data_IF_800569544458
#
_entry.id   IF_800569544458
#
_cell.length_a   1.000
_cell.length_b   1.000
_cell.length_c   1.000
_cell.angle_alpha   90.00
_cell.angle_beta   90.00
_cell.angle_gamma   90.00
#
_symmetry.space_group_name_H-M   'P 1'
#
loop_
_entity.id
_entity.type
_entity.pdbx_description
1 polymer ?
#
# COMPACT_ATOMS: atom_id res chain seq x y z
N UNK A 1 0.06 -63.90 3.92
CA UNK A 1 0.92 -64.02 3.02
C UNK A 1 0.07 -62.68 2.24
N UNK A 2 -0.35 -63.22 0.81
CA UNK A 2 -0.99 -62.38 0.44
C UNK A 2 -1.97 -61.28 0.80
N UNK A 3 -2.51 -61.80 1.60
CA UNK A 3 -3.49 -60.61 2.42
C UNK A 3 -2.74 -59.00 3.07
N UNK A 4 -1.63 -59.49 3.88
CA UNK A 4 -0.62 -58.94 4.08
C UNK A 4 0.18 -58.04 2.91
N UNK A 5 0.13 -58.23 1.79
CA UNK A 5 1.00 -57.80 0.94
C UNK A 5 0.09 -56.76 0.05
N UNK A 6 -1.21 -57.58 0.30
CA UNK A 6 -2.16 -56.45 -0.55
C UNK A 6 -2.57 -55.03 0.60
N UNK A 7 -3.20 -55.33 1.66
CA UNK A 7 -2.46 -54.39 2.54
C UNK A 7 -1.39 -53.09 2.32
N UNK A 8 -0.50 -53.85 3.01
CA UNK A 8 0.68 -52.53 2.63
C UNK A 8 0.71 -52.05 1.10
N UNK A 9 0.26 -52.68 -0.13
CA UNK A 9 -0.20 -52.12 -1.15
C UNK A 9 -1.04 -50.93 -1.04
N UNK A 10 -2.09 -51.29 -0.26
CA UNK A 10 -3.18 -50.24 -0.08
C UNK A 10 -2.75 -49.14 0.64
N UNK A 11 -1.99 -49.70 1.63
CA UNK A 11 -1.40 -48.25 2.71
C UNK A 11 -0.90 -47.45 1.81
N UNK A 12 0.15 -48.02 0.74
CA UNK A 12 1.15 -47.41 -0.17
C UNK A 12 0.70 -46.49 -1.04
N UNK A 13 -0.80 -46.64 -1.73
CA UNK A 13 -1.29 -46.18 -1.92
C UNK A 13 -2.35 -45.04 -1.58
N UNK A 14 -2.79 -45.39 -0.97
CA UNK A 14 -3.13 -44.45 -0.11
C UNK A 14 -2.63 -43.02 0.97
N UNK A 15 -1.38 -43.37 0.97
CA UNK A 15 -0.40 -42.44 1.44
C UNK A 15 -0.06 -41.65 0.03
N UNK A 16 0.10 -42.22 -0.66
CA UNK A 16 0.25 -41.38 -1.76
C UNK A 16 -0.88 -40.66 -2.61
N UNK A 17 -1.89 -40.90 -2.29
CA UNK A 17 -3.13 -40.35 -2.53
C UNK A 17 -3.48 -39.27 -1.81
N UNK A 18 -3.10 -39.05 -0.16
CA UNK A 18 -3.22 -38.64 0.88
C UNK A 18 -2.28 -36.95 0.37
N UNK A 19 -0.96 -37.65 -0.01
CA UNK A 19 0.13 -36.58 -0.03
C UNK A 19 -0.35 -35.95 -1.57
N UNK A 20 -0.92 -36.76 -2.32
CA UNK A 20 -1.43 -35.84 -3.89
C UNK A 20 -2.37 -35.14 -3.68
N UNK A 21 -3.46 -35.51 -2.78
CA UNK A 21 -4.70 -34.33 -2.18
C UNK A 21 -4.30 -33.18 -1.56
N UNK A 22 -3.32 -33.36 -0.93
CA UNK A 22 -2.64 -31.99 -0.10
C UNK A 22 -2.16 -31.10 -0.63
N UNK A 23 -0.67 -31.89 -1.66
CA UNK A 23 -0.22 -30.83 -2.44
C UNK A 23 -1.22 -30.33 -3.37
N UNK A 24 -2.13 -30.54 -3.95
CA UNK A 24 -3.20 -30.14 -4.82
C UNK A 24 -3.90 -28.59 -3.77
N UNK A 25 -4.55 -29.23 -2.69
CA UNK A 25 -5.23 -28.26 -1.94
C UNK A 25 -4.01 -26.84 -1.69
N UNK A 26 -2.81 -27.23 -1.59
CA UNK A 26 -1.57 -26.24 -1.39
C UNK A 26 -1.72 -25.10 -2.73
N UNK A 27 -1.79 -26.34 -3.90
CA UNK A 27 -1.51 -25.03 -5.07
C UNK A 27 -3.20 -24.35 -5.36
N UNK A 28 -3.93 -24.64 -4.74
CA UNK A 28 -5.26 -23.99 -4.96
C UNK A 28 -5.03 -23.28 -4.42
N UNK A 29 -5.02 -23.10 -2.88
CA UNK A 29 -4.78 -21.99 -1.42
C UNK A 29 -3.61 -20.79 -2.39
N UNK A 30 -2.61 -21.22 -3.33
CA UNK A 30 -1.61 -20.39 -3.89
C UNK A 30 -2.10 -19.52 -4.80
N UNK A 31 -2.95 -20.48 -5.53
CA UNK A 31 -3.76 -19.22 -6.90
C UNK A 31 -5.01 -18.61 -5.97
N UNK A 32 -5.86 -19.05 -5.17
CA UNK A 32 -6.66 -18.18 -4.51
C UNK A 32 -6.39 -16.81 -3.99
N UNK A 33 -5.10 -17.53 -3.26
CA UNK A 33 -4.49 -16.39 -2.72
C UNK A 33 -3.90 -15.11 -3.74
N UNK A 34 -3.28 -15.98 -5.13
CA UNK A 34 -3.36 -14.71 -6.23
C UNK A 34 -3.62 -14.22 -6.33
N UNK A 35 -5.10 -15.09 -7.04
CA UNK A 35 -6.53 -14.05 -7.34
C UNK A 35 -6.64 -13.14 -7.01
N UNK A 36 -7.10 -13.19 -5.40
CA UNK A 36 -7.75 -12.12 -4.60
C UNK A 36 -6.38 -10.98 -4.01
N UNK A 37 -5.43 -11.10 -4.18
CA UNK A 37 -4.49 -10.08 -4.15
C UNK A 37 -4.40 -9.75 -5.28
N UNK A 38 -4.21 -9.73 -6.39
CA UNK A 38 -4.35 -9.36 -7.74
C UNK A 38 -5.44 -8.05 -7.58
N UNK A 39 -6.60 -8.55 -7.35
CA UNK A 39 -8.15 -7.85 -7.01
C UNK A 39 -7.94 -6.73 -6.24
N UNK A 40 -6.90 -6.95 -5.16
CA UNK A 40 -6.88 -5.61 -4.16
C UNK A 40 -5.26 -5.28 -4.59
N UNK A 41 -4.84 -5.48 -5.31
CA UNK A 41 -3.92 -4.54 -6.19
C UNK A 41 -4.89 -3.41 -6.98
N UNK A 42 -5.30 -4.28 -8.07
CA UNK A 42 -6.02 -3.52 -8.99
C UNK A 42 -7.21 -2.51 -8.26
N UNK A 43 -8.20 -2.74 -7.06
CA UNK A 43 -8.50 -1.48 -6.51
C UNK A 43 -7.55 -0.07 -5.81
N UNK A 44 -6.59 -0.77 -5.44
CA UNK A 44 -5.69 0.41 -4.86
C UNK A 44 -5.36 0.93 -5.89
N UNK A 45 -4.78 0.26 -6.78
CA UNK A 45 -4.25 1.12 -8.40
C UNK A 45 -5.07 1.74 -8.90
N UNK A 46 -6.69 1.90 -8.81
CA UNK A 46 -7.53 3.00 -9.25
C UNK A 46 -7.89 4.07 -8.36
N UNK A 47 -7.36 3.71 -6.42
CA UNK A 47 -7.57 4.93 -5.95
C UNK A 47 -6.29 5.54 -6.05
N UNK A 48 -5.22 5.56 -6.21
CA UNK A 48 -3.75 6.25 -6.43
C UNK A 48 -3.78 6.47 -7.77
N UNK A 49 -4.62 6.19 -8.44
CA UNK A 49 -4.98 6.93 -9.92
C UNK A 49 -5.62 8.25 -9.37
N UNK A 50 -6.39 8.14 -8.58
CA UNK A 50 -6.99 9.43 -8.57
C UNK A 50 -6.09 11.19 -7.79
N UNK A 51 -4.96 10.74 -7.54
CA UNK A 51 -3.64 11.72 -7.24
C UNK A 51 -3.59 12.59 -8.28
N UNK A 52 -2.53 11.35 -9.54
CA UNK A 52 -2.52 12.61 -10.42
C UNK A 52 -3.50 13.14 -11.03
N UNK A 53 -4.83 12.56 -11.31
CA UNK A 53 -6.28 13.39 -12.02
C UNK A 53 -6.28 14.33 -11.46
N UNK A 54 -6.90 14.58 -9.68
CA UNK A 54 -7.10 15.67 -8.72
C UNK A 54 -5.59 16.42 -9.34
N UNK A 55 -4.39 16.29 -9.25
CA UNK A 55 -3.49 17.15 -9.22
C UNK A 55 -3.36 18.00 -11.06
N UNK A 56 -3.76 17.21 -11.73
CA UNK A 56 -4.05 17.72 -12.69
C UNK A 56 -4.72 18.88 -13.23
N UNK A 57 -5.93 18.39 -12.76
CA UNK A 57 -7.23 19.22 -12.56
C UNK A 57 -7.01 20.49 -11.30
N UNK A 58 -5.88 20.62 -10.75
CA UNK A 58 -6.09 21.74 -9.99
C UNK A 58 -5.28 22.29 -10.66
N UNK A 59 -3.99 21.76 -11.23
CA UNK A 59 -2.89 22.42 -11.93
C UNK A 59 -3.38 23.47 -13.24
N UNK A 60 -4.17 22.77 -13.89
CA UNK A 60 -5.04 23.03 -14.96
C UNK A 60 -5.64 24.55 -14.59
N UNK A 61 -6.52 24.12 -13.66
CA UNK A 61 -7.20 25.64 -13.29
C UNK A 61 -6.19 26.56 -12.54
N UNK A 62 -5.20 26.34 -11.93
CA UNK A 62 -4.37 27.37 -11.62
C UNK A 62 -3.62 28.39 -12.40
N UNK A 63 -3.19 27.64 -13.51
CA UNK A 63 -3.02 27.40 -14.90
C UNK A 63 -4.19 28.30 -15.89
N UNK A 64 -4.90 28.79 -15.89
CA UNK A 64 -5.98 29.15 -16.29
C UNK A 64 -6.11 30.74 -15.33
N UNK A 65 -5.92 30.66 -13.91
CA UNK A 65 -6.11 31.54 -13.24
C UNK A 65 -5.11 32.64 -13.32
N UNK A 66 -3.96 32.28 -13.31
CA UNK A 66 -2.19 32.99 -13.87
C UNK A 66 -2.16 33.71 -15.32
N UNK A 67 -3.02 32.93 -16.74
CA UNK A 67 -3.23 33.23 -18.12
C UNK A 67 -4.67 33.92 -18.07
N UNK A 68 -5.08 34.42 -16.82
CA UNK A 68 -6.42 35.48 -16.72
C UNK A 68 -7.63 35.19 -17.60
N UNK A 69 -7.28 33.48 -18.08
CA UNK A 69 -8.59 32.82 -18.53
C UNK A 69 -9.72 32.75 -17.77
N UNK A 70 -9.73 32.92 -16.11
CA UNK A 70 -10.87 32.54 -15.60
C UNK A 70 -11.76 34.19 -14.92
N UNK A 71 -12.79 34.22 -15.26
CA UNK A 71 -13.63 35.01 -14.74
C UNK A 71 -13.81 34.92 -13.10
N UNK A 72 -13.19 35.91 -12.60
CA UNK A 72 -13.34 35.98 -10.84
C UNK A 72 -14.37 37.31 -10.73
N UNK A 73 -15.04 36.66 -9.77
CA UNK A 73 -15.49 37.52 -8.94
C UNK A 73 -14.86 38.68 -8.02
N UNK A 74 -14.51 39.82 -8.46
CA UNK A 74 -14.30 40.66 -7.75
C UNK A 74 -14.73 40.81 -5.92
N UNK A 75 -16.12 40.75 -5.71
CA UNK A 75 -16.71 40.59 -4.38
C UNK A 75 -16.48 40.00 -3.35
N UNK A 76 -15.72 38.35 -4.26
CA UNK A 76 -15.61 36.98 -3.57
C UNK A 76 -14.30 37.59 -2.12
N UNK A 77 -14.72 37.64 -1.41
CA UNK A 77 -13.45 37.43 0.19
C UNK A 77 -13.24 36.37 0.52
N UNK A 78 -12.26 35.21 0.43
CA UNK A 78 -12.02 34.32 0.75
C UNK A 78 -11.53 34.57 2.35
N UNK A 79 -12.16 33.77 3.22
CA UNK A 79 -11.51 33.28 4.29
C UNK A 79 -10.40 32.71 4.52
N UNK A 80 -8.89 33.62 4.73
CA UNK A 80 -7.60 33.04 4.55
C UNK A 80 -6.68 33.03 6.20
N UNK A 81 -6.31 32.13 6.65
CA UNK A 81 -5.43 31.96 7.94
C UNK A 81 -3.92 31.85 8.05
N UNK A 82 -3.26 32.73 8.27
CA UNK A 82 -1.98 32.35 8.40
C UNK A 82 -1.61 31.20 9.68
N UNK A 83 -0.75 30.32 9.39
CA UNK A 83 -0.72 29.04 10.16
C UNK A 83 0.29 29.58 11.43
N UNK A 84 0.98 30.29 11.58
CA UNK A 84 1.94 31.08 12.39
C UNK A 84 1.01 31.65 13.30
N UNK A 85 -0.03 32.35 13.06
CA UNK A 85 -0.62 33.52 14.09
C UNK A 85 -1.66 32.55 14.43
N UNK A 86 -2.19 31.34 13.96
CA UNK A 86 -3.20 30.51 14.66
C UNK A 86 -2.48 29.28 15.66
N UNK A 87 -1.04 29.15 15.00
CA UNK A 87 -0.39 28.10 15.91
C UNK A 87 -0.54 28.95 17.25
N UNK A 88 0.05 30.31 17.34
CA UNK A 88 0.25 31.24 18.56
C UNK A 88 -1.05 31.89 19.29
N UNK A 89 -2.22 31.38 18.79
CA UNK A 89 -3.65 31.88 19.26
C UNK A 89 -3.07 33.16 19.02
N UNK A 90 -2.71 34.04 18.02
CA UNK A 90 -3.40 35.19 17.75
C UNK A 90 -4.18 35.54 15.90
N UNK A 91 -5.04 34.74 15.98
CA UNK A 91 -5.64 35.08 14.52
C UNK A 91 -6.92 35.26 14.91
N UNK A 92 -7.49 35.92 14.48
CA UNK A 92 -9.29 36.73 14.41
C UNK A 92 -9.82 35.19 15.22
N UNK A 93 -10.57 35.26 16.31
CA UNK A 93 -11.55 34.44 16.80
C UNK A 93 -12.86 34.04 15.52
N UNK A 94 -12.83 34.26 14.72
CA UNK A 94 -13.87 34.35 14.29
C UNK A 94 -13.47 33.29 13.15
N UNK A 95 -12.24 33.61 12.73
CA UNK A 95 -11.17 32.65 11.89
C UNK A 95 -11.17 31.05 12.23
N UNK A 96 -10.69 31.48 13.75
CA UNK A 96 -10.75 30.20 14.57
C UNK A 96 -11.90 29.04 14.86
N UNK A 97 -12.73 30.10 15.06
CA UNK A 97 -13.85 29.27 14.95
C UNK A 97 -14.73 28.53 13.42
N UNK A 98 -14.45 29.46 12.55
CA UNK A 98 -14.80 28.73 11.60
C UNK A 98 -14.05 27.57 10.68
N UNK A 99 -12.60 27.53 11.17
CA UNK A 99 -12.06 26.48 11.21
C UNK A 99 -12.40 25.04 11.87
N UNK A 100 -12.73 25.50 13.56
CA UNK A 100 -12.88 24.10 14.33
C UNK A 100 -14.11 23.57 13.82
N UNK A 101 -15.11 24.53 13.01
CA UNK A 101 -16.73 23.93 12.79
C UNK A 101 -16.25 22.95 11.06
N UNK A 102 -15.48 23.38 10.38
CA UNK A 102 -15.08 23.06 9.52
C UNK A 102 -13.90 23.73 8.74
N UNK A 103 -13.02 22.39 8.59
CA UNK A 103 -11.63 23.04 8.28
C UNK A 103 -11.22 23.41 6.97
N UNK A 104 -11.85 23.07 6.29
CA UNK A 104 -12.56 23.08 4.75
C UNK A 104 -13.03 24.39 4.49
N UNK A 105 -13.65 25.38 5.06
CA UNK A 105 -14.49 26.88 4.92
C UNK A 105 -12.72 27.80 5.01
N UNK A 106 -11.85 27.46 5.44
CA UNK A 106 -10.67 28.69 5.89
C UNK A 106 -9.27 27.92 5.30
N UNK A 107 -9.10 28.62 4.36
CA UNK A 107 -7.88 28.05 3.70
C UNK A 107 -6.72 28.71 4.53
N UNK A 108 -5.57 27.87 4.45
CA UNK A 108 -4.06 28.76 5.23
C UNK A 108 -3.17 29.06 4.49
N UNK A 109 -1.96 29.73 4.42
CA UNK A 109 -1.06 30.27 4.31
C UNK A 109 -0.10 30.36 4.81
N UNK A 110 1.52 29.95 4.51
CA UNK A 110 2.44 30.37 5.18
C UNK A 110 3.61 30.79 4.76
N UNK A 111 4.18 31.81 5.11
CA UNK A 111 5.79 32.30 4.12
C UNK A 111 6.47 32.89 5.22
N UNK A 112 8.35 32.50 5.22
CA UNK A 112 8.85 32.15 6.47
C UNK A 112 9.13 33.42 7.02
N UNK A 113 9.11 34.82 6.50
CA UNK A 113 9.24 35.98 7.10
C UNK A 113 8.19 36.59 7.56
N UNK A 114 6.50 36.35 7.03
CA UNK A 114 5.55 37.12 7.33
C UNK A 114 4.32 36.31 7.73
N UNK A 115 3.42 37.15 8.53
CA UNK A 115 2.46 36.47 9.00
C UNK A 115 1.50 37.38 8.89
N UNK A 116 1.25 38.67 8.36
CA UNK A 116 0.51 39.11 7.27
C UNK A 116 0.47 39.49 6.07
N UNK A 117 -0.22 39.64 5.60
CA UNK A 117 -0.41 40.28 4.13
C UNK A 117 0.16 41.09 3.94
N UNK A 118 0.07 42.42 5.04
CA UNK A 118 0.47 43.29 4.46
C UNK A 118 2.21 43.39 4.51
N UNK A 119 2.36 42.24 5.32
CA UNK A 119 3.98 42.17 5.47
C UNK A 119 4.51 41.80 4.12
N UNK A 120 3.90 40.66 3.46
CA UNK A 120 4.24 40.41 2.01
C UNK A 120 4.89 40.76 0.83
N UNK A 121 5.66 41.20 -0.05
CA UNK A 121 6.39 41.71 -1.38
C UNK A 121 5.17 41.54 -1.83
N UNK A 122 4.98 42.68 -3.10
CA UNK A 122 3.84 41.94 -4.18
C UNK A 122 3.76 41.28 -4.85
N UNK A 123 4.97 40.21 -5.49
CA UNK A 123 5.06 39.46 -5.86
C UNK A 123 4.21 38.37 -4.72
N UNK A 124 4.48 38.15 -3.75
CA UNK A 124 3.79 37.23 -2.42
C UNK A 124 2.39 37.51 -2.20
N UNK A 125 2.22 38.76 -2.59
CA UNK A 125 0.73 38.83 -2.57
C UNK A 125 -0.01 38.80 -3.53
N UNK A 126 0.13 38.66 -5.03
CA UNK A 126 0.05 38.40 -5.65
C UNK A 126 -0.44 36.68 -6.38
N UNK A 127 0.46 36.08 -5.74
CA UNK A 127 0.92 34.66 -5.51
C UNK A 127 -0.26 33.50 -4.62
N UNK A 128 -0.24 34.35 -3.91
CA UNK A 128 -1.16 34.18 -2.61
C UNK A 128 -2.87 34.78 -3.02
N UNK A 129 -2.88 35.61 -2.89
CA UNK A 129 -3.94 35.95 -4.07
C UNK A 129 -4.53 35.11 -5.29
N UNK A 130 -4.06 34.78 -6.50
CA UNK A 130 -3.88 33.62 -7.29
C UNK A 130 -4.21 32.44 -6.42
N UNK A 131 -3.50 31.61 -5.78
CA UNK A 131 -4.26 31.31 -4.68
C UNK A 131 -5.29 30.81 -4.40
N UNK A 132 -5.77 31.43 -3.94
CA UNK A 132 -6.97 31.92 -2.91
C UNK A 132 -8.16 31.41 -3.90
N UNK A 133 -7.80 31.62 -5.09
CA UNK A 133 -9.09 31.60 -6.14
C UNK A 133 -8.91 29.88 -6.40
N UNK A 134 -8.15 29.12 -6.11
CA UNK A 134 -8.30 27.91 -6.00
C UNK A 134 -9.15 27.13 -4.80
N UNK A 135 -9.32 27.44 -4.17
CA UNK A 135 -10.38 27.15 -2.98
C UNK A 135 -11.57 26.52 -3.22
N UNK A 136 -12.55 27.24 -4.10
CA UNK A 136 -13.69 26.26 -4.56
C UNK A 136 -13.37 24.76 -4.65
N UNK A 137 -12.62 24.61 -5.45
CA UNK A 137 -12.14 23.78 -6.08
C UNK A 137 -11.31 22.54 -4.98
N UNK A 138 -10.19 23.14 -4.14
CA UNK A 138 -9.80 22.40 -2.97
C UNK A 138 -10.45 22.07 -1.92
N UNK A 139 -11.82 23.26 -1.92
CA UNK A 139 -12.50 22.55 -0.92
C UNK A 139 -13.85 21.44 -1.32
N UNK A 140 -13.89 21.86 -2.53
CA UNK A 140 -14.77 20.72 -3.18
C UNK A 140 -14.39 19.20 -2.65
N UNK A 141 -12.87 18.92 -3.27
CA UNK A 141 -12.30 17.69 -2.98
C UNK A 141 -12.69 17.26 -1.09
N UNK A 142 -12.10 18.22 -0.89
CA UNK A 142 -11.65 17.98 0.68
C UNK A 142 -13.15 18.10 1.28
N UNK A 143 -14.39 18.29 1.29
CA UNK A 143 -16.23 18.10 1.11
C UNK A 143 -15.95 16.73 0.75
N UNK A 144 -16.23 15.92 -0.20
CA UNK A 144 -16.21 15.14 -1.21
C UNK A 144 -15.24 14.16 -0.15
N UNK A 145 -14.34 13.95 0.11
CA UNK A 145 -13.44 13.11 1.11
C UNK A 145 -13.72 13.21 2.55
N UNK A 146 -14.27 14.02 3.10
CA UNK A 146 -14.62 14.57 4.66
C UNK A 146 -16.53 13.26 4.14
N UNK A 147 -17.18 13.84 3.77
CA UNK A 147 -18.43 12.65 3.46
C UNK A 147 -18.05 11.87 3.12
N UNK A 148 -17.01 10.47 2.73
CA UNK A 148 -17.17 9.45 2.35
C UNK A 148 -16.18 8.98 3.65
N UNK A 149 -15.32 9.58 4.18
CA UNK A 149 -15.17 9.10 5.44
C UNK A 149 -15.80 8.53 6.65
N UNK A 150 -16.88 9.16 6.26
CA UNK A 150 -18.36 8.98 7.64
C UNK A 150 -19.20 7.63 7.35
N UNK A 151 -19.41 7.35 6.29
CA UNK A 151 -19.49 6.01 5.11
C UNK A 151 -19.37 4.81 6.10
N UNK A 152 -19.44 4.47 6.63
CA UNK A 152 -18.82 2.92 7.91
C UNK A 152 -18.45 1.81 6.97
N UNK A 153 -18.89 1.75 5.51
CA UNK A 153 -18.24 0.51 4.27
C UNK A 153 -17.49 1.27 3.41
N UNK A 154 -17.23 2.62 3.22
CA UNK A 154 -16.37 2.90 2.10
C UNK A 154 -14.94 3.18 1.80
N UNK A 155 -14.45 1.83 1.20
CA UNK A 155 -13.15 1.49 0.74
C UNK A 155 -12.39 3.17 0.15
N UNK A 156 -12.14 3.52 0.40
CA UNK A 156 -10.88 4.87 0.02
C UNK A 156 -9.96 5.31 0.58
N UNK A 157 -9.07 5.80 -0.27
CA UNK A 157 -7.49 6.33 0.88
C UNK A 157 -7.98 7.61 0.66
N UNK A 158 -8.41 8.34 2.27
CA UNK A 158 -8.83 9.65 2.43
C UNK A 158 -7.50 10.91 1.97
N UNK A 159 -7.83 11.78 1.48
CA UNK A 159 -6.83 12.83 1.41
C UNK A 159 -7.29 13.77 2.81
N UNK A 160 -5.86 13.96 3.43
CA UNK A 160 -6.22 14.97 4.18
C UNK A 160 -5.92 16.34 4.07
N UNK A 161 -4.95 16.71 3.01
CA UNK A 161 -5.01 18.26 2.82
C UNK A 161 -4.18 18.33 1.35
N UNK A 162 -4.59 19.45 0.91
CA UNK A 162 -3.94 20.05 -0.35
C UNK A 162 -3.09 21.07 -0.12
N UNK A 163 -2.20 21.20 -0.84
CA UNK A 163 -0.65 21.61 -0.24
C UNK A 163 -0.26 22.43 -1.82
N UNK A 164 0.27 23.89 -1.91
CA UNK A 164 1.00 24.33 -2.69
C UNK A 164 1.89 25.05 -2.23
N UNK A 165 3.21 24.82 -2.70
CA UNK A 165 4.37 25.88 -2.50
C UNK A 165 4.89 26.37 -3.53
N UNK A 166 5.00 27.32 -3.56
CA UNK A 166 5.56 28.39 -4.79
C UNK A 166 6.87 28.34 -4.63
N UNK A 167 7.84 28.38 -5.70
CA UNK A 167 9.67 28.38 -6.01
C UNK A 167 9.85 30.13 -5.40
N UNK A 168 9.17 30.73 -5.99
CA UNK A 168 9.52 32.64 -5.98
C UNK A 168 9.55 32.80 -4.91
N UNK A 169 8.78 32.58 -4.01
CA UNK A 169 8.66 33.63 -2.35
C UNK A 169 8.30 31.92 -1.17
N UNK A 170 8.15 31.12 -1.56
CA UNK A 170 8.58 30.06 -0.38
C UNK A 170 6.76 29.76 0.36
N UNK A 171 5.87 30.69 -0.88
CA UNK A 171 4.31 30.66 -0.06
C UNK A 171 3.77 29.15 -0.06
N UNK A 172 3.39 28.59 0.71
CA UNK A 172 2.72 27.40 1.39
C UNK A 172 1.05 27.54 1.34
N UNK A 173 0.28 27.34 0.54
CA UNK A 173 -0.55 27.62 0.85
C UNK A 173 -1.71 26.10 0.63
N UNK A 174 -2.64 26.30 1.92
CA UNK A 174 -3.39 24.86 1.92
C UNK A 174 -4.60 25.02 2.16
N UNK A 175 -5.46 23.79 1.79
CA UNK A 175 -6.91 23.78 1.90
C UNK A 175 -7.28 23.03 3.57
N UNK A 176 -6.03 22.91 4.20
CA UNK A 176 -6.50 22.42 5.67
C UNK A 176 -5.53 23.10 6.84
N UNK A 177 -6.01 23.15 7.79
CA UNK A 177 -5.10 24.28 9.09
C UNK A 177 -4.72 22.92 9.67
N UNK A 178 -3.03 22.80 9.42
CA UNK A 178 -2.52 22.25 10.28
C UNK A 178 -1.25 23.13 10.94
N UNK A 179 -0.65 23.32 12.13
CA UNK A 179 0.16 24.10 12.86
C UNK A 179 1.29 23.64 13.28
N UNK A 180 1.52 22.83 13.06
CA UNK A 180 2.78 21.85 13.07
C UNK A 180 3.58 22.10 11.62
N UNK A 181 4.44 23.43 11.63
CA UNK A 181 4.98 23.40 10.76
C UNK A 181 6.61 22.29 11.51
N UNK A 182 6.62 21.19 10.51
CA UNK A 182 7.47 20.25 11.24
C UNK A 182 8.87 20.70 11.29
N UNK A 183 10.60 20.36 11.65
CA UNK A 183 11.52 20.54 11.05
C UNK A 183 11.59 20.51 9.49
N UNK A 184 12.81 20.91 8.95
CA UNK A 184 13.17 21.23 8.24
C UNK A 184 14.05 19.88 7.66
N UNK A 185 13.72 19.78 6.66
CA UNK A 185 15.18 18.13 6.69
C UNK A 185 16.31 18.05 6.34
N UNK A 186 16.87 19.72 5.90
CA UNK A 186 17.69 20.60 5.46
C UNK A 186 17.84 21.73 6.53
N UNK A 187 18.51 21.49 7.56
CA UNK A 187 18.72 22.90 8.30
C UNK A 187 19.85 24.17 7.89
N UNK A 188 20.80 23.60 6.93
CA UNK A 188 21.16 24.56 6.01
C UNK A 188 20.58 25.59 5.05
N UNK A 189 19.61 24.84 4.68
CA UNK A 189 18.14 25.38 3.58
C UNK A 189 17.16 26.50 3.70
N UNK A 190 17.07 26.98 5.00
CA UNK A 190 15.94 27.90 5.37
C UNK A 190 16.73 29.35 5.82
N UNK A 191 16.52 30.26 5.22
CA UNK A 191 16.76 31.61 5.78
C UNK A 191 15.99 32.92 6.08
N UNK A 192 15.32 32.48 6.96
CA UNK A 192 14.21 33.43 6.99
C UNK A 192 13.89 33.60 9.08
N UNK A 193 12.83 34.16 9.31
CA UNK A 193 12.49 33.81 10.80
C UNK A 193 11.67 33.25 10.87
N UNK A 194 11.15 32.47 10.55
CA UNK A 194 10.44 30.33 10.66
C UNK A 194 11.37 29.72 10.79
N UNK A 195 11.53 28.74 11.16
CA UNK A 195 12.47 27.95 10.82
C UNK A 195 12.21 26.76 9.51
N UNK A 196 10.91 26.74 9.36
CA UNK A 196 10.24 26.33 8.53
C UNK A 196 10.25 26.60 6.83
N UNK A 197 10.62 26.41 5.81
CA UNK A 197 10.52 26.27 4.70
C UNK A 197 9.89 25.51 3.57
N UNK A 198 8.67 25.21 2.81
CA UNK A 198 8.29 24.45 2.42
C UNK A 198 9.01 23.93 1.07
N UNK A 199 10.02 25.07 0.47
CA UNK A 199 11.08 24.08 -0.78
C UNK A 199 11.95 23.45 0.30
N UNK A 200 11.83 23.64 1.38
CA UNK A 200 13.25 22.67 2.04
C UNK A 200 12.80 21.41 2.44
N UNK A 201 11.93 21.19 2.22
CA UNK A 201 10.69 19.87 2.41
C UNK A 201 11.15 18.77 1.23
N UNK A 202 11.51 17.61 1.61
CA UNK A 202 11.64 16.16 1.25
C UNK A 202 10.81 16.10 -0.21
N UNK A 203 9.66 16.31 -0.06
CA UNK A 203 8.39 16.13 -0.58
C UNK A 203 9.02 17.65 -1.76
N UNK A 204 9.08 18.84 -1.42
CA UNK A 204 9.36 19.88 -2.63
C UNK A 204 10.50 19.70 -3.55
N UNK A 205 11.68 19.23 -2.53
CA UNK A 205 12.64 19.07 -3.42
C UNK A 205 13.00 17.64 -4.53
N UNK A 206 12.57 16.40 -4.07
CA UNK A 206 11.98 15.23 -4.83
C UNK A 206 11.20 15.90 -5.94
N UNK A 207 10.41 16.84 -5.82
CA UNK A 207 9.00 16.60 -7.44
C UNK A 207 9.83 17.93 -7.61
N UNK A 208 10.55 18.70 -7.28
CA UNK A 208 10.93 19.65 -8.53
C UNK A 208 12.18 18.90 -9.58
N UNK A 209 12.64 17.59 -9.02
CA UNK A 209 13.25 16.92 -10.26
C UNK A 209 12.44 16.09 -11.19
N UNK A 210 10.92 15.90 -10.93
CA UNK A 210 10.39 14.71 -11.53
C UNK A 210 9.96 15.36 -13.03
N UNK A 211 9.70 14.78 -13.71
CA UNK A 211 8.89 14.83 -15.34
C UNK A 211 7.61 15.46 -14.70
N UNK A 212 7.24 14.34 -13.96
CA UNK A 212 5.20 14.67 -13.72
C UNK A 212 5.05 14.20 -12.25
N UNK A 213 3.57 13.87 -12.26
CA UNK A 213 3.34 13.21 -10.99
C UNK A 213 4.70 12.34 -10.16
N UNK A 214 4.56 12.42 -9.09
CA UNK A 214 5.58 11.55 -7.63
C UNK A 214 4.40 11.54 -6.87
N UNK A 215 4.91 9.97 -6.28
CA UNK A 215 4.39 9.47 -5.39
C UNK A 215 5.81 9.47 -4.11
N UNK A 216 5.44 10.69 -3.25
CA UNK A 216 6.57 10.25 -1.97
C UNK A 216 6.46 9.11 -1.10
N UNK A 217 7.38 8.56 -0.73
CA UNK A 217 7.67 7.55 0.68
C UNK A 217 6.52 7.99 1.62
N UNK A 218 6.00 7.00 2.34
CA UNK A 218 5.33 6.91 3.32
C UNK A 218 5.84 7.93 4.70
N UNK A 219 5.38 8.38 5.11
CA UNK A 219 5.83 9.27 6.33
C UNK A 219 5.02 9.38 7.46
N UNK A 220 5.14 10.08 8.40
CA UNK A 220 4.68 10.10 9.59
C UNK A 220 3.91 11.47 9.72
N UNK A 221 2.65 12.03 9.39
CA UNK A 221 2.05 13.50 9.69
C UNK A 221 1.49 13.42 10.83
N UNK A 222 2.00 14.68 11.35
CA UNK A 222 1.31 15.24 12.72
C UNK A 222 0.16 16.00 12.17
N UNK A 223 -0.71 15.37 12.44
CA UNK A 223 -2.08 16.19 12.12
C UNK A 223 -3.13 17.11 13.37
N UNK A 224 -3.73 17.49 12.99
CA UNK A 224 -4.91 17.94 14.01
C UNK A 224 -5.35 17.44 14.93
N UNK A 225 -5.17 15.83 14.03
CA UNK A 225 -5.25 14.43 14.75
C UNK A 225 -4.49 14.15 15.58
N UNK A 226 -4.00 12.66 16.29
CA UNK A 226 -3.51 12.11 16.91
C UNK A 226 -2.29 12.16 15.30
N UNK A 227 -1.33 11.57 15.49
CA UNK A 227 -0.53 11.43 14.63
C UNK A 227 -0.73 9.80 13.78
N UNK A 228 -0.56 10.15 11.94
CA UNK A 228 -0.96 9.07 11.23
C UNK A 228 0.25 9.39 9.92
N UNK A 229 0.24 7.70 9.52
CA UNK A 229 0.80 6.93 8.39
C UNK A 229 -0.09 8.00 7.16
N UNK A 230 1.02 8.90 6.41
CA UNK A 230 0.68 9.62 5.58
C UNK A 230 1.67 9.46 4.21
N UNK A 231 1.25 9.50 3.07
CA UNK A 231 1.94 9.96 2.29
C UNK A 231 1.64 11.05 0.99
N UNK A 232 2.62 11.56 0.43
CA UNK A 232 2.25 13.05 -0.58
C UNK A 232 2.64 12.61 -1.93
N UNK A 233 1.24 12.83 -2.88
CA UNK A 233 0.99 12.15 -4.20
C UNK A 233 1.73 14.22 -4.57
N UNK A 234 2.74 14.40 -5.41
CA UNK A 234 3.18 15.81 -5.79
C UNK A 234 3.25 15.73 -7.33
N UNK A 235 3.31 17.05 -7.60
CA UNK A 235 3.48 17.43 -9.21
C UNK A 235 3.52 18.81 -9.45
N UNK A 236 5.00 19.06 -10.01
CA UNK A 236 5.66 20.36 -10.44
C UNK A 236 4.55 21.23 -11.15
N UNK A 237 4.51 22.69 -10.92
CA UNK A 237 3.80 23.62 -12.47
C UNK A 237 5.11 24.24 -13.22
N UNK A 238 4.86 24.25 -14.40
CA UNK A 238 6.19 25.24 -15.08
C UNK A 238 4.99 25.91 -15.69
N UNK A 239 5.99 27.66 -15.60
CA UNK A 239 5.35 28.44 -16.29
C UNK A 239 6.41 29.01 -17.15
N UNK A 240 5.96 30.31 -18.37
CA UNK A 240 7.14 30.85 -18.65
C UNK A 240 7.53 32.22 -18.26
N UNK A 241 8.71 32.48 -17.38
CA UNK A 241 8.99 34.11 -17.23
C UNK A 241 9.20 35.19 -18.39
N UNK A 242 8.56 35.99 -18.09
CA UNK A 242 8.65 36.63 -19.44
C UNK A 242 9.61 37.55 -19.65
N UNK A 243 10.24 37.62 -18.11
CA UNK A 243 11.94 38.80 -17.67
C UNK A 243 12.86 38.20 -17.86
N UNK A 244 12.42 36.48 -17.28
CA UNK A 244 13.97 36.15 -17.94
C UNK A 244 14.10 35.09 -18.90
N UNK A 245 13.04 35.10 -19.84
CA UNK A 245 12.78 33.99 -21.14
C UNK A 245 12.90 32.69 -21.11
N UNK A 246 13.14 32.23 -19.80
CA UNK A 246 12.85 31.29 -19.01
C UNK A 246 11.64 30.22 -18.63
N UNK A 247 11.99 29.07 -18.85
CA UNK A 247 11.05 28.01 -18.30
C UNK A 247 11.31 27.95 -16.62
N UNK A 248 10.44 28.21 -15.63
CA UNK A 248 10.82 28.08 -14.54
C UNK A 248 9.83 27.55 -13.89
N UNK A 249 10.46 26.76 -13.17
CA UNK A 249 9.22 25.92 -11.64
C UNK A 249 8.25 27.44 -11.15
N UNK A 250 7.07 27.10 -10.99
CA UNK A 250 6.41 27.80 -11.00
C UNK A 250 5.70 27.63 -9.43
N UNK A 251 5.71 25.95 -8.86
CA UNK A 251 4.90 25.69 -8.02
C UNK A 251 5.19 23.81 -7.48
N UNK A 252 5.46 23.47 -6.71
CA UNK A 252 4.93 21.99 -6.53
C UNK A 252 3.42 22.21 -5.99
N UNK A 253 2.79 21.19 -6.07
CA UNK A 253 1.24 21.03 -5.67
C UNK A 253 1.22 19.79 -5.40
N UNK A 254 1.21 19.46 -4.19
CA UNK A 254 0.71 18.03 -3.38
C UNK A 254 -0.37 17.76 -2.43
N UNK A 255 -1.39 16.39 -3.05
CA UNK A 255 -2.03 15.91 -2.15
C UNK A 255 -1.87 15.30 -1.69
N UNK A 256 -1.54 15.14 0.08
CA UNK A 256 -1.39 14.33 1.37
C UNK A 256 -2.89 13.32 1.40
N UNK A 257 -2.34 11.88 1.21
CA UNK A 257 -3.50 10.91 2.07
C UNK A 257 -3.10 10.51 3.50
N UNK A 258 -4.34 10.03 3.82
CA UNK A 258 -4.16 9.42 5.09
C UNK A 258 -3.72 7.56 4.81
N UNK A 259 -3.21 6.39 5.02
CA UNK A 259 -2.94 5.38 4.57
C UNK A 259 -3.21 4.72 6.11
N UNK A 260 -3.62 5.15 7.18
CA UNK A 260 -3.91 4.65 8.39
C UNK A 260 -4.71 3.62 8.02
N UNK A 261 -5.98 3.29 7.09
CA UNK A 261 -7.34 2.74 7.05
C UNK A 261 -7.03 2.00 5.90
N UNK A 262 -5.96 1.80 5.34
CA UNK A 262 -5.44 0.57 4.23
C UNK A 262 -5.78 -1.04 4.66
N UNK A 263 -5.83 -1.03 6.16
CA UNK A 263 -6.07 -2.44 6.21
C UNK A 263 -7.12 -2.85 6.21
N UNK A 264 -8.68 -2.08 5.40
CA UNK A 264 -9.63 -2.25 5.28
C UNK A 264 -9.67 -2.95 3.63
N UNK A 265 -8.74 -3.09 3.39
CA UNK A 265 -8.40 -3.40 2.09
C UNK A 265 -8.39 -4.90 1.88
N UNK A 266 -7.89 -5.35 3.08
CA UNK A 266 -6.97 -6.19 3.12
C UNK A 266 -7.72 -7.60 3.87
N UNK A 267 -8.40 -7.16 4.59
CA UNK A 267 -9.17 -7.97 5.93
C UNK A 267 -9.36 -9.54 5.45
N UNK A 268 -9.83 -9.47 3.86
CA UNK A 268 -10.13 -10.68 3.74
C UNK A 268 -9.15 -11.99 2.69
N UNK A 269 -8.43 -10.87 2.67
CA UNK A 269 -7.02 -11.59 2.06
C UNK A 269 -6.06 -11.91 3.44
N UNK A 270 -5.93 -11.24 4.13
CA UNK A 270 -5.14 -11.44 5.35
C UNK A 270 -5.58 -13.10 5.87
N UNK A 271 -6.55 -13.71 5.90
CA UNK A 271 -7.07 -14.93 6.68
C UNK A 271 -6.59 -16.01 6.03
N UNK A 272 -6.09 -15.76 4.87
CA UNK A 272 -5.26 -17.36 4.08
C UNK A 272 -3.71 -17.23 3.86
N UNK A 273 -3.58 -16.03 4.62
CA UNK A 273 -1.83 -15.60 4.79
C UNK A 273 -1.41 -16.06 6.23
N UNK A 274 -0.11 -16.62 6.39
CA UNK A 274 0.88 -16.26 7.49
C UNK A 274 1.12 -15.22 8.31
N UNK A 275 1.63 -14.51 6.98
CA UNK A 275 2.16 -12.95 7.00
C UNK A 275 1.63 -12.17 5.66
N UNK A 276 1.25 -11.01 6.38
CA UNK A 276 1.11 -10.10 4.84
C UNK A 276 1.45 -8.26 5.03
N UNK A 277 2.35 -8.40 3.98
CA UNK A 277 2.43 -6.79 4.07
C UNK A 277 2.43 -5.76 2.89
N UNK A 278 2.19 -4.61 2.88
CA UNK A 278 2.31 -3.53 1.97
C UNK A 278 3.63 -2.68 2.38
N UNK A 279 4.61 -2.42 1.49
CA UNK A 279 5.30 -1.67 1.51
C UNK A 279 5.68 -0.58 0.10
N UNK A 280 6.26 0.28 0.39
CA UNK A 280 7.04 0.96 -0.62
C UNK A 280 7.89 0.29 -1.13
N UNK A 281 7.97 0.18 -2.48
CA UNK A 281 8.76 -0.62 -2.64
C UNK A 281 10.47 -0.17 -2.96
N UNK A 282 10.47 1.16 -2.83
CA UNK A 282 11.61 2.17 -2.99
C UNK A 282 12.55 2.20 -1.64
N UNK A 283 11.94 2.29 -0.52
CA UNK A 283 11.94 2.31 0.90
C UNK A 283 12.29 1.36 1.60
N UNK A 284 11.25 0.54 0.90
CA UNK A 284 10.81 -0.76 1.78
C UNK A 284 10.16 -0.34 3.12
N UNK A 285 10.01 0.71 3.39
CA UNK A 285 9.06 1.31 4.61
C UNK A 285 7.31 0.65 4.45
N UNK A 286 7.01 -0.33 5.87
CA UNK A 286 5.97 -0.94 5.42
C UNK A 286 4.70 -0.06 5.68
N UNK A 287 3.70 0.33 5.19
CA UNK A 287 2.62 0.54 5.58
C UNK A 287 1.77 -0.19 6.12
N UNK A 288 2.03 -1.71 6.06
CA UNK A 288 0.67 -2.47 6.56
C UNK A 288 1.50 -3.91 6.76
N UNK A 289 1.31 -4.12 8.03
CA UNK A 289 1.67 -5.64 8.94
C UNK A 289 0.52 -5.83 9.74
N UNK A 290 0.17 -7.58 9.01
CA UNK A 290 -0.84 -7.99 9.38
C UNK A 290 -0.71 -8.92 10.56
N UNK A 291 0.15 -8.78 11.20
CA UNK A 291 0.42 -9.70 12.78
C UNK A 291 1.08 -7.71 13.48
N UNK A 292 1.20 -7.16 13.05
CA UNK A 292 1.24 -5.76 14.14
C UNK A 292 0.11 -4.96 14.20
N UNK A 293 -0.81 -4.76 14.96
CA UNK A 293 -1.65 -3.37 15.23
C UNK A 293 -1.08 -2.50 15.81
N UNK A 294 -0.93 -1.54 14.97
CA UNK A 294 -0.40 0.00 14.73
C UNK A 294 -1.08 0.85 15.60
N UNK A 295 -0.72 1.05 16.79
CA UNK A 295 -1.33 2.40 17.27
C UNK A 295 -0.97 3.86 16.75
N UNK A 296 -1.44 3.83 15.44
CA UNK A 296 -1.14 5.43 14.82
C UNK A 296 -0.40 6.79 15.44
N UNK A 297 -1.85 6.51 17.26
CA UNK A 297 -1.65 7.99 17.85
C UNK A 297 -0.02 8.27 18.74
N UNK A 298 0.08 6.89 18.44
CA UNK A 298 1.77 7.45 19.37
C UNK A 298 3.23 6.83 18.42
N UNK A 299 2.72 7.02 17.39
CA UNK A 299 3.68 5.90 16.13
C UNK A 299 4.14 7.39 15.70
N UNK A 300 5.72 7.01 15.80
CA UNK A 300 6.98 8.28 15.83
C UNK A 300 7.90 7.88 14.69
N UNK A 301 7.24 6.73 14.14
CA UNK A 301 8.43 6.32 12.89
C UNK A 301 7.33 4.99 12.08
N UNK A 302 8.22 5.09 10.77
CA UNK A 302 7.78 3.82 9.62
C UNK A 302 8.65 2.66 10.06
N UNK A 303 8.00 1.75 10.07
CA UNK A 303 8.56 0.32 10.22
C UNK A 303 9.34 0.31 8.91
N UNK A 304 10.58 -0.82 8.55
CA UNK A 304 10.81 -0.76 7.43
C UNK A 304 10.92 -2.79 7.37
N UNK A 305 10.68 -3.02 6.26
CA UNK A 305 10.78 -4.57 6.09
C UNK A 305 12.29 -5.10 6.02
N UNK A 306 13.60 -4.82 5.37
CA UNK A 306 14.34 -5.35 5.68
C UNK A 306 14.66 -5.48 6.77
N UNK A 307 14.73 -4.18 7.81
CA UNK A 307 14.85 -4.79 9.43
C UNK A 307 13.76 -5.66 9.81
N UNK A 308 12.83 -5.84 9.59
CA UNK A 308 11.58 -6.92 10.23
C UNK A 308 11.89 -8.28 9.45
N UNK A 309 11.97 -8.50 8.63
CA UNK A 309 11.85 -9.69 7.65
C UNK A 309 13.31 -9.93 7.10
N UNK A 310 14.03 -9.28 6.40
CA UNK A 310 15.24 -9.57 5.73
C UNK A 310 17.17 -9.68 6.67
N UNK A 311 17.16 -8.93 7.70
CA UNK A 311 18.56 -8.24 8.56
C UNK A 311 18.43 -9.61 9.22
N UNK A 312 17.46 -10.02 10.11
CA UNK A 312 17.75 -11.10 11.45
C UNK A 312 17.01 -12.38 10.64
N UNK A 313 16.90 -12.69 9.14
CA UNK A 313 16.70 -14.20 8.58
C UNK A 313 17.75 -14.89 8.73
N UNK A 314 17.56 -16.21 9.31
CA UNK A 314 18.47 -17.39 9.45
C UNK A 314 19.09 -17.93 7.97
N UNK A 315 17.99 -17.69 7.02
CA UNK A 315 19.38 -18.30 5.83
C UNK A 315 18.75 -16.74 4.78
N UNK A 316 19.74 -16.63 4.64
CA UNK A 316 20.93 -15.49 3.81
C UNK A 316 20.63 -15.42 2.31
N UNK A 317 20.54 -16.22 2.12
CA UNK A 317 20.33 -16.49 0.39
C UNK A 317 19.03 -16.28 0.12
N UNK A 318 18.29 -17.50 1.09
CA UNK A 318 16.27 -16.93 0.24
C UNK A 318 16.41 -15.55 0.46
N UNK A 319 16.53 -15.17 1.88
CA UNK A 319 16.38 -13.30 1.90
C UNK A 319 16.70 -12.20 1.21
N UNK A 320 18.43 -13.05 0.46
CA UNK A 320 19.03 -11.92 -0.23
C UNK A 320 18.17 -11.71 -1.29
N UNK A 321 17.75 -13.19 -1.99
CA UNK A 321 17.12 -13.73 -3.46
C UNK A 321 15.58 -12.78 -3.25
N UNK A 322 14.88 -12.43 -2.11
CA UNK A 322 13.68 -11.94 -2.15
C UNK A 322 14.25 -10.58 -2.18
N UNK A 323 15.07 -10.12 -1.16
CA UNK A 323 14.94 -8.72 -1.70
C UNK A 323 15.58 -8.54 -3.37
N UNK A 324 16.08 -8.94 -3.44
CA UNK A 324 17.01 -8.80 -4.96
C UNK A 324 15.99 -8.92 -6.21
N UNK A 325 14.91 -9.61 -6.11
CA UNK A 325 13.42 -9.57 -6.47
C UNK A 325 12.53 -8.10 -6.55
N UNK A 326 12.24 -7.71 -5.40
CA UNK A 326 12.08 -6.61 -5.22
C UNK A 326 12.94 -5.37 -5.57
N UNK A 327 14.33 -5.07 -5.22
CA UNK A 327 14.86 -4.30 -5.95
C UNK A 327 14.90 -4.11 -7.48
N UNK A 328 15.41 -5.15 -7.82
CA UNK A 328 15.31 -5.67 -9.68
C UNK A 328 14.30 -5.38 -10.41
N UNK A 329 12.47 -5.68 -10.01
CA UNK A 329 11.58 -5.44 -10.77
C UNK A 329 10.57 -4.42 -10.46
N UNK A 330 10.80 -3.78 -9.25
CA UNK A 330 9.75 -2.80 -8.38
C UNK A 330 10.21 -1.64 -8.10
N UNK A 331 11.74 -1.52 -7.54
CA UNK A 331 12.16 -0.08 -7.75
C UNK A 331 12.36 0.87 -8.77
N UNK A 332 12.08 0.77 -9.87
CA UNK A 332 12.12 1.37 -11.27
C UNK A 332 11.43 2.29 -11.61
N UNK A 333 11.23 3.29 -12.41
CA UNK A 333 10.34 3.83 -13.00
C UNK A 333 10.01 3.31 -14.52
N UNK A 334 8.85 3.23 -15.25
CA UNK A 334 8.96 2.69 -16.62
C UNK A 334 8.07 4.50 -17.34
N UNK A 335 8.84 5.14 -18.08
CA UNK A 335 7.83 5.66 -18.69
C UNK A 335 7.85 5.18 -20.17
N UNK A 336 6.67 5.53 -20.88
CA UNK A 336 5.71 4.39 -21.88
C UNK A 336 5.39 5.94 -23.22
N UNK A 337 6.31 6.46 -23.71
CA UNK A 337 6.69 7.44 -24.78
C UNK A 337 5.80 7.06 -25.73
N UNK A 338 5.70 5.81 -26.61
CA UNK A 338 5.06 5.63 -27.74
C UNK A 338 3.45 5.15 -28.09
N UNK A 339 2.44 5.34 -26.60
CA UNK A 339 1.26 5.33 -26.54
C UNK A 339 0.58 6.16 -25.39
N UNK A 340 -0.23 7.59 -26.14
CA UNK A 340 -0.68 8.59 -25.38
C UNK A 340 -1.79 7.73 -24.79
N UNK A 341 -1.86 6.55 -24.65
CA UNK A 341 -3.30 5.98 -23.82
C UNK A 341 -2.56 4.81 -23.02
N UNK A 342 -2.88 4.20 -22.04
CA UNK A 342 -2.87 2.89 -21.75
C UNK A 342 -4.15 2.89 -21.12
N UNK A 343 -4.67 1.55 -21.69
CA UNK A 343 -5.99 1.30 -21.66
C UNK A 343 -6.38 0.64 -20.19
N UNK A 344 -7.38 0.62 -19.51
CA UNK A 344 -7.57 -0.41 -18.26
C UNK A 344 -7.49 -1.80 -18.36
N UNK A 345 -7.47 -2.26 -19.41
CA UNK A 345 -6.80 -3.78 -19.99
C UNK A 345 -5.01 -3.59 -19.69
N UNK A 346 -5.05 -2.68 -20.37
CA UNK A 346 -3.35 -3.00 -20.00
C UNK A 346 -2.94 -2.95 -18.68
N UNK A 347 -3.27 -1.82 -18.21
CA UNK A 347 -3.62 -1.89 -16.49
C UNK A 347 -4.05 -2.89 -15.55
N UNK A 348 -4.92 -3.46 -15.73
CA UNK A 348 -5.66 -4.80 -15.27
C UNK A 348 -4.41 -5.93 -15.41
N UNK A 349 -3.67 -6.18 -16.48
CA UNK A 349 -2.50 -7.27 -16.94
C UNK A 349 -1.16 -6.38 -16.07
N UNK A 350 -0.59 -5.34 -15.94
CA UNK A 350 0.58 -4.98 -15.84
C UNK A 350 -0.29 -5.25 -14.00
N UNK A 351 -1.24 -5.11 -13.79
CA UNK A 351 -1.24 -5.84 -11.75
C UNK A 351 -1.40 -7.20 -11.64
N UNK A 352 -1.49 -7.68 -12.57
CA UNK A 352 -1.66 -8.99 -12.52
C UNK A 352 -0.47 -9.90 -13.34
N UNK A 353 1.07 -9.46 -13.16
CA UNK A 353 2.16 -9.40 -12.94
C UNK A 353 2.76 -10.00 -11.78
N UNK A 354 2.30 -10.78 -10.91
CA UNK A 354 2.44 -11.57 -9.54
C UNK A 354 4.03 -12.19 -9.76
N UNK A 355 4.86 -12.34 -8.96
CA UNK A 355 5.95 -13.28 -8.48
C UNK A 355 5.95 -13.83 -7.50
N UNK A 356 5.80 -15.33 -7.72
CA UNK A 356 5.27 -16.53 -6.44
C UNK A 356 7.23 -17.29 -6.82
N UNK A 357 7.44 -16.97 -5.80
CA UNK A 357 9.17 -17.45 -4.87
C UNK A 357 8.84 -17.81 -3.80
N UNK A 358 9.68 -19.07 -3.71
CA UNK A 358 10.30 -19.80 -2.49
C UNK A 358 10.83 -19.14 -1.60
N UNK A 359 10.63 -18.95 0.12
CA UNK A 359 11.18 -18.27 0.74
C UNK A 359 11.50 -19.44 1.88
N UNK A 360 12.76 -18.98 2.44
CA UNK A 360 12.77 -19.70 3.55
C UNK A 360 13.12 -19.25 4.69
N UNK A 361 12.24 -19.36 5.96
CA UNK A 361 12.21 -18.60 7.07
C UNK A 361 12.17 -19.77 8.30
N UNK A 362 13.27 -19.56 9.31
CA UNK A 362 13.45 -19.62 10.31
C UNK A 362 12.84 -21.38 10.22
N UNK A 363 13.61 -22.20 8.97
CA UNK A 363 13.52 -23.43 8.86
C UNK A 363 12.57 -24.21 7.96
N UNK A 364 11.30 -22.97 8.27
CA UNK A 364 10.12 -23.30 7.08
C UNK A 364 10.35 -22.71 5.79
N UNK A 365 9.77 -23.44 4.64
CA UNK A 365 9.48 -23.34 3.47
C UNK A 365 7.93 -22.22 3.01
N UNK A 366 8.30 -21.43 2.75
CA UNK A 366 6.75 -20.34 2.46
C UNK A 366 6.93 -19.83 0.86
N UNK A 367 5.73 -19.97 0.46
CA UNK A 367 5.77 -19.37 -0.86
C UNK A 367 5.48 -17.30 -0.79
N UNK A 368 6.29 -16.87 -1.06
CA UNK A 368 5.57 -15.93 -1.32
C UNK A 368 5.12 -15.68 -2.45
N UNK A 369 3.80 -14.36 -2.40
CA UNK A 369 3.33 -14.16 -3.66
C UNK A 369 3.64 -12.62 -3.42
N UNK A 370 4.47 -11.82 -4.29
CA UNK A 370 4.68 -10.30 -4.73
C UNK A 370 3.56 -9.57 -6.03
N UNK A 371 2.39 -9.12 -5.54
CA UNK A 371 1.36 -8.36 -6.05
C UNK A 371 2.19 -6.67 -6.57
N UNK A 372 2.46 -5.98 -7.52
CA UNK A 372 2.37 -4.77 -7.61
C UNK A 372 1.01 -3.91 -7.35
N UNK A 373 1.00 -2.86 -7.03
CA UNK A 373 0.08 -1.73 -6.73
C UNK A 373 0.93 -0.49 -7.78
N UNK A 374 -0.12 -0.09 -8.76
CA UNK A 374 0.51 0.80 -9.88
C UNK A 374 -0.09 2.29 -9.89
N UNK A 375 0.75 3.34 -10.36
CA UNK A 375 0.26 4.37 -10.21
C UNK A 375 0.54 4.87 -11.90
N UNK A 376 0.18 5.42 -12.46
CA UNK A 376 0.21 6.00 -13.45
C UNK A 376 -0.36 7.56 -13.71
N UNK A 377 0.49 8.36 -14.78
CA UNK A 377 -0.12 9.80 -14.65
C UNK A 377 0.32 10.04 -16.25
N UNK A 378 -0.85 10.45 -17.09
CA UNK A 378 -0.64 11.53 -18.26
C UNK A 378 0.12 12.23 -18.49
N UNK A 379 1.54 12.80 -18.70
CA UNK A 379 2.55 13.83 -18.51
C UNK A 379 1.16 14.90 -18.81
N UNK A 380 1.40 15.69 -17.96
CA UNK A 380 0.12 16.84 -18.09
C UNK A 380 0.62 17.78 -19.30
N UNK A 381 -0.48 18.59 -19.66
CA UNK A 381 -0.58 19.61 -21.22
C UNK A 381 0.35 20.82 -20.80
N UNK A 382 0.07 20.95 -19.48
CA UNK A 382 0.82 21.84 -18.70
C UNK A 382 2.41 21.97 -17.86
N UNK A 383 2.67 20.95 -18.68
CA UNK A 383 4.20 20.21 -18.68
C UNK A 383 4.93 19.86 -19.74
N UNK A 384 4.24 19.40 -20.24
CA UNK A 384 4.22 19.15 -21.95
C UNK A 384 4.68 20.24 -22.90
N UNK A 385 3.63 21.41 -22.73
CA UNK A 385 3.81 22.57 -23.62
C UNK A 385 5.53 23.03 -23.53
N UNK A 386 5.95 22.42 -22.23
CA UNK A 386 7.51 23.81 -22.25
C UNK A 386 8.32 22.58 -22.43
N UNK A 387 8.07 20.73 -22.16
CA UNK A 387 9.32 20.31 -21.81
C UNK A 387 9.70 19.16 -23.14
N UNK A 388 8.71 19.08 -24.23
CA UNK A 388 8.52 18.45 -25.05
C UNK A 388 8.03 17.27 -24.96
N UNK A 389 8.21 16.42 -23.77
CA UNK A 389 7.97 15.52 -22.92
C UNK A 389 5.73 15.19 -22.98
N UNK A 390 5.80 13.66 -23.77
CA UNK A 390 4.76 13.18 -23.99
C UNK A 390 4.68 12.00 -23.73
N UNK A 391 3.58 11.60 -23.34
CA UNK A 391 3.66 10.03 -22.90
C UNK A 391 3.03 10.13 -21.75
N UNK A 392 2.98 8.23 -21.03
CA UNK A 392 2.81 8.19 -19.87
C UNK A 392 3.68 7.88 -18.82
N UNK A 393 3.80 8.02 -17.68
CA UNK A 393 4.53 7.57 -16.66
C UNK A 393 3.83 6.79 -15.73
N UNK A 394 4.23 5.32 -15.50
CA UNK A 394 4.22 4.29 -14.64
C UNK A 394 5.35 4.16 -13.41
N UNK A 395 4.25 4.00 -12.33
CA UNK A 395 4.92 3.67 -10.98
C UNK A 395 4.50 2.50 -10.08
N UNK A 396 5.44 2.11 -9.44
CA UNK A 396 5.23 0.99 -8.67
C UNK A 396 4.99 1.55 -7.19
N UNK A 397 3.39 2.21 -7.33
CA UNK A 397 3.45 2.64 -5.31
C UNK A 397 3.75 2.13 -4.60
N UNK A 398 2.82 0.81 -4.40
CA UNK A 398 2.70 -0.28 -3.18
C UNK A 398 3.46 -1.70 -3.55
N UNK A 399 3.93 -2.35 -3.06
CA UNK A 399 3.90 -3.61 -2.99
C UNK A 399 3.36 -4.74 -1.98
N UNK A 400 2.26 -5.57 -2.39
CA UNK A 400 1.71 -6.48 -1.36
C UNK A 400 2.56 -7.79 -1.52
N UNK A 401 3.29 -7.95 -0.48
CA UNK A 401 3.86 -9.33 -0.18
C UNK A 401 2.75 -10.10 0.64
N UNK A 402 2.36 -11.19 0.13
CA UNK A 402 1.73 -12.33 1.09
C UNK A 402 2.76 -13.75 1.35
N UNK A 403 3.29 -14.08 2.32
CA UNK A 403 3.31 -14.95 2.33
C UNK A 403 2.25 -16.28 2.96
N UNK A 404 2.83 -17.58 2.75
CA UNK A 404 2.03 -18.50 2.46
C UNK A 404 2.48 -20.14 2.54
N UNK A 405 2.29 -20.44 4.38
CA UNK A 405 2.62 -21.84 4.29
C UNK A 405 1.87 -23.29 4.09
N UNK A 406 2.32 -24.25 3.66
CA UNK A 406 1.91 -25.41 4.13
C UNK A 406 1.77 -26.17 5.20
N UNK A 407 2.66 -25.75 6.87
CA UNK A 407 2.59 -26.98 7.54
C UNK A 407 1.74 -27.02 8.00
N UNK A 408 0.88 -26.20 8.49
CA UNK A 408 -0.95 -26.69 8.76
C UNK A 408 -1.39 -28.14 8.27
N UNK A 409 -1.34 -27.48 7.05
CA UNK A 409 -1.69 -28.71 5.71
C UNK A 409 -1.30 -29.99 5.95
N UNK A 410 0.71 -29.33 6.04
CA UNK A 410 1.55 -30.98 6.25
C UNK A 410 1.11 -31.95 7.73
N UNK A 411 0.71 -31.30 8.64
CA UNK A 411 0.21 -31.15 9.66
C UNK A 411 -0.93 -32.02 10.26
N UNK A 412 -1.59 -32.17 9.20
CA UNK A 412 -3.21 -32.38 8.99
C UNK A 412 -3.15 -34.11 7.80
N UNK A 413 -2.19 -34.08 6.95
CA UNK A 413 -1.70 -34.91 6.03
C UNK A 413 -1.23 -36.06 6.43
N UNK A 414 -0.17 -35.60 7.65
CA UNK A 414 0.82 -36.51 8.25
C UNK A 414 -0.46 -37.66 9.74
N UNK A 415 -1.46 -36.47 10.08
CA UNK A 415 -2.12 -36.85 11.30
C UNK A 415 -3.06 -38.03 10.40
N UNK A 416 -3.62 -37.82 9.28
CA UNK A 416 -4.88 -38.41 8.57
C UNK A 416 -3.62 -40.04 8.14
N UNK A 417 -3.05 -39.81 7.63
CA UNK A 417 -1.76 -40.85 6.91
C UNK A 417 -1.51 -41.88 8.35
N UNK A 418 -1.06 -40.85 9.60
CA UNK A 418 -1.38 -41.78 11.05
C UNK A 418 -2.34 -42.71 11.07
N UNK A 419 -3.18 -41.99 10.70
CA UNK A 419 -5.13 -42.79 11.49
C UNK A 419 -4.90 -44.11 10.54
N UNK A 420 -4.90 -43.45 9.06
CA UNK A 420 -4.74 -44.75 7.87
C UNK A 420 -4.12 -45.68 8.59
N UNK A 421 -2.82 -45.43 8.85
CA UNK A 421 -1.70 -46.94 9.08
C UNK A 421 -2.72 -47.17 10.34
N UNK A 422 -2.99 -46.55 11.30
CA UNK A 422 -3.45 -47.29 12.39
C UNK A 422 -4.82 -48.50 12.13
N UNK A 423 -5.43 -47.55 11.18
CA UNK A 423 -7.19 -48.52 10.90
C UNK A 423 -6.63 -49.62 10.12
N UNK A 424 -5.52 -49.52 9.02
CA UNK A 424 -5.06 -51.08 8.23
C UNK A 424 -4.18 -51.83 9.10
N UNK A 425 -3.48 -51.08 10.35
CA UNK A 425 -3.10 -52.14 11.12
C UNK A 425 -4.43 -52.99 12.21
N UNK A 426 -4.87 -52.38 12.79
CA UNK A 426 -6.15 -52.66 13.32
C UNK A 426 -6.82 -53.96 12.07
N UNK A 427 -6.99 -53.41 11.39
CA UNK A 427 -7.86 -54.83 10.13
C UNK A 427 -6.66 -55.57 9.89
N UNK A 428 -5.09 -55.55 9.73
CA UNK A 428 -5.09 -56.75 9.83
C UNK A 428 -4.77 -57.14 11.26
N UNK A 429 -4.65 -56.95 12.54
CA UNK A 429 -4.69 -57.33 13.77
C UNK A 429 -6.58 -58.40 13.87
N UNK A 430 -7.25 -57.97 12.91
CA UNK A 430 -8.74 -58.66 13.42
C UNK A 430 -8.45 -60.01 12.13
N UNK A 431 -8.18 -59.68 10.82
CA UNK A 431 -8.15 -60.52 9.91
C UNK A 431 -7.24 -61.57 11.01
N UNK A 432 -5.68 -61.57 10.85
CA UNK A 432 -5.17 -62.33 11.74
C UNK A 432 -5.48 -63.10 13.20
N UNK A 433 -6.77 -62.46 13.65
CA UNK A 433 -7.00 -62.94 14.94
C UNK A 433 -8.14 -63.93 14.34
N UNK A 434 -9.19 -63.48 13.27
CA UNK A 434 -9.78 -64.29 12.71
C UNK A 434 -9.77 -65.82 12.01
N UNK A 435 -8.00 -65.77 11.15
CA UNK A 435 -7.79 -66.64 10.66
C UNK A 435 -6.99 -67.66 11.25
N UNK A 436 -7.08 -67.27 13.34
CA UNK A 436 -5.90 -67.91 14.15
C UNK A 436 -7.25 -68.71 14.54
N UNK A 437 -8.56 -68.04 14.95
CA UNK A 437 -9.61 -67.97 15.33
C UNK A 437 -10.12 -69.42 14.71
N UNK A 438 -10.32 -69.53 13.17
CA UNK A 438 -10.48 -70.56 12.42
C UNK A 438 -9.26 -71.84 11.98
N UNK A 439 -8.51 -70.99 12.22
CA UNK A 439 -7.34 -72.32 12.23
C UNK A 439 -7.45 -73.06 13.67
N UNK A 440 -7.57 -72.09 14.40
CA UNK A 440 -7.96 -72.95 15.99
C UNK A 440 -9.33 -74.29 15.97
N UNK A 441 -10.17 -73.64 15.35
CA UNK A 441 -11.63 -74.81 15.05
C UNK A 441 -11.20 -75.64 13.79
N UNK A 442 -10.51 -75.36 13.34
CA UNK A 442 -10.12 -76.19 12.72
C UNK A 442 -9.03 -77.93 13.25
N UNK A 443 -8.49 -77.20 13.50
CA UNK A 443 -7.17 -77.80 14.64
C UNK A 443 -7.98 -79.07 15.62
N UNK A 444 -8.78 -77.85 16.62
CA UNK A 444 -9.78 -78.76 17.51
C UNK A 444 -11.06 -79.87 16.67
N UNK A 445 -11.08 -79.35 15.47
CA UNK A 445 -11.41 -80.56 14.55
C UNK A 445 -11.20 -81.36 14.12
N UNK A 446 -9.76 -81.42 13.50
CA UNK A 446 -8.87 -82.61 13.04
C UNK A 446 -8.70 -83.40 14.49
N UNK A 447 -8.57 -82.50 15.76
CA UNK A 447 -8.27 -83.34 16.95
C UNK A 447 -9.81 -84.27 17.24
N UNK A 448 -11.14 -83.44 17.47
CA UNK A 448 -12.05 -84.49 17.25
C UNK A 448 -12.13 -85.32 16.60
N UNK A 449 -12.22 -85.56 15.15
CA UNK A 449 -11.50 -86.80 14.38
C UNK A 449 -10.86 -87.84 15.01
N UNK A 450 -9.56 -87.27 15.19
CA UNK A 450 -8.59 -88.16 15.36
C UNK A 450 -8.93 -89.02 16.80
N UNK A 451 -10.02 -88.57 17.41
CA UNK A 451 -10.62 -89.04 18.83
C UNK A 451 -11.76 -90.00 18.42
N UNK A 452 -12.32 -89.75 17.67
CA UNK A 452 -13.39 -90.36 17.18
C UNK A 452 -13.19 -91.62 16.58
N UNK A 453 -11.63 -91.71 15.46
CA UNK A 453 -11.48 -93.00 14.90
C UNK A 453 -10.49 -93.68 16.01
N UNK A 454 -10.22 -93.36 17.27
CA UNK A 454 -9.78 -94.24 17.99
C UNK A 454 -10.78 -95.00 18.91
N UNK A 455 -12.00 -94.43 19.21
CA UNK A 455 -13.00 -95.09 19.64
C UNK A 455 -13.45 -96.42 18.91
N UNK A 456 -13.65 -96.14 17.72
CA UNK A 456 -14.23 -97.12 16.67
C UNK A 456 -12.94 -98.63 15.92
N UNK A 457 -12.10 -98.34 16.90
CA UNK A 457 -11.09 -99.43 16.67
C UNK A 457 -10.74 -100.26 17.75
#
# INVERSE_FOLDING_TARGET
MISIVTQYIALHYTKLFINEFCNNLFQDKIYFSSMSTNVVSLRLSREVYNFPVNLQLINSFHQKIIEGKVMINKKHQQALSNIMRTFYRQEDPTIVQMIQKNPYLVNSWFQQNATEISQLELLAQEILKNSSYLSPLLNSIGYYNQINQTIANYQRIPFKQILQSSSQDGILFSNFFNSSLSSVDDQNCHFGRFIYDPRCRFWYMTDVNQTSFFMNPPQISQGMTTPYLSQHGCQKMLFYNTTTNTIEIYKVQCIEAMLSNLYSYFENVIQSSKQYYIIDPRTLQILYNSRKQYNHSTLNWTDNFYNIEIQYSQDKVSSQNLLDVINSHFSKWTFLIQNNYTSILQMIDLSKNNIILDYNRNSSIYKVIINPVIGYDDIPKHISKYTNSQGQQLQYVYLQINLISDEELKAQTNQLIEFSSKLFLIIQILLDNKFNNLTSHLFNLRFKSHQLVKQNC
#
